data_IF_230500986597
#
_entry.id   IF_230500986597
#
_cell.length_a   1.000
_cell.length_b   1.000
_cell.length_c   1.000
_cell.angle_alpha   90.00
_cell.angle_beta   90.00
_cell.angle_gamma   90.00
#
_symmetry.space_group_name_H-M   'P 1'
#
loop_
_entity.id
_entity.type
_entity.pdbx_description
1 polymer ?
#
# COMPACT_ATOMS: atom_id res chain seq x y z
N UNK A 1 2.95 -24.78 -48.47
CA UNK A 1 1.80 -24.71 -47.86
C UNK A 1 1.19 -23.35 -48.32
N UNK A 2 0.09 -23.44 -48.91
CA UNK A 2 -0.94 -22.45 -49.14
C UNK A 2 -1.40 -21.72 -47.99
N UNK A 3 -0.76 -20.66 -47.66
CA UNK A 3 -1.70 -20.02 -46.28
C UNK A 3 -3.26 -19.44 -46.81
N UNK A 4 -3.98 -20.26 -46.12
CA UNK A 4 -5.63 -20.29 -45.78
C UNK A 4 -5.93 -18.72 -46.28
N UNK A 5 -6.71 -18.56 -47.66
CA UNK A 5 -7.04 -17.81 -47.77
C UNK A 5 -8.57 -16.94 -46.26
N UNK A 6 -8.79 -16.18 -45.67
CA UNK A 6 -9.58 -16.15 -44.69
C UNK A 6 -10.90 -15.92 -45.40
N UNK A 7 -11.82 -15.96 -45.61
CA UNK A 7 -13.28 -15.56 -45.69
C UNK A 7 -13.26 -14.19 -44.71
N UNK A 8 -14.51 -13.39 -45.91
CA UNK A 8 -14.58 -11.93 -45.25
C UNK A 8 -15.63 -12.19 -43.97
N UNK A 9 -16.11 -13.27 -43.49
CA UNK A 9 -17.14 -13.42 -42.38
C UNK A 9 -15.95 -13.55 -41.17
N UNK A 10 -15.24 -14.60 -41.76
CA UNK A 10 -14.10 -14.87 -40.71
C UNK A 10 -12.98 -13.70 -40.28
N UNK A 11 -12.64 -12.93 -41.05
CA UNK A 11 -12.12 -11.45 -40.79
C UNK A 11 -13.21 -10.74 -39.80
N UNK A 12 -14.39 -10.16 -40.03
CA UNK A 12 -15.28 -9.74 -39.31
C UNK A 12 -15.63 -10.28 -37.83
N UNK A 13 -15.66 -11.75 -38.07
CA UNK A 13 -15.47 -12.37 -36.43
C UNK A 13 -14.52 -11.68 -35.48
N UNK A 14 -13.46 -12.01 -36.10
CA UNK A 14 -12.19 -11.82 -35.71
C UNK A 14 -11.76 -10.40 -35.08
N UNK A 15 -12.26 -9.50 -36.23
CA UNK A 15 -12.01 -8.16 -35.83
C UNK A 15 -13.56 -7.63 -34.84
N UNK A 16 -14.26 -8.12 -34.42
CA UNK A 16 -15.02 -7.93 -33.59
C UNK A 16 -15.07 -8.89 -32.12
N UNK A 17 -13.84 -9.68 -32.27
CA UNK A 17 -13.35 -10.57 -31.05
C UNK A 17 -12.35 -9.55 -30.43
N UNK A 18 -11.21 -8.79 -31.44
CA UNK A 18 -10.41 -7.81 -31.31
C UNK A 18 -11.08 -6.82 -30.59
N UNK A 19 -12.18 -5.72 -31.30
CA UNK A 19 -12.61 -5.10 -30.51
C UNK A 19 -13.33 -5.40 -28.99
N UNK A 20 -13.72 -6.58 -28.98
CA UNK A 20 -14.52 -6.62 -27.37
C UNK A 20 -13.29 -6.72 -26.03
N UNK A 21 -12.12 -7.40 -27.04
CA UNK A 21 -11.07 -7.06 -26.19
C UNK A 21 -10.05 -6.02 -25.54
N UNK A 22 -10.13 -5.14 -26.76
CA UNK A 22 -10.16 -3.75 -26.59
C UNK A 22 -10.87 -3.28 -26.07
N UNK A 23 -11.76 -3.59 -25.59
CA UNK A 23 -13.22 -2.77 -24.43
C UNK A 23 -12.62 -3.25 -22.88
N UNK A 24 -12.56 -4.78 -23.12
CA UNK A 24 -12.04 -5.23 -21.61
C UNK A 24 -10.69 -5.17 -21.25
N UNK A 25 -9.88 -4.56 -21.81
CA UNK A 25 -8.21 -4.66 -21.14
C UNK A 25 -8.37 -3.35 -20.16
N UNK A 26 -9.37 -1.91 -20.62
CA UNK A 26 -9.42 -1.28 -19.88
C UNK A 26 -9.68 -1.37 -18.04
N UNK A 27 -11.30 -1.96 -18.41
CA UNK A 27 -11.85 -2.24 -17.42
C UNK A 27 -10.65 -3.51 -16.50
N UNK A 28 -10.28 -4.44 -16.78
CA UNK A 28 -9.55 -5.36 -16.09
C UNK A 28 -8.63 -4.22 -15.69
N UNK A 29 -7.18 -3.86 -16.49
CA UNK A 29 -6.44 -2.94 -15.51
C UNK A 29 -6.90 -2.32 -14.16
N UNK A 30 -7.72 -1.58 -14.37
CA UNK A 30 -8.46 -0.43 -14.04
C UNK A 30 -8.92 -1.44 -12.26
N UNK A 31 -9.89 -2.40 -12.60
CA UNK A 31 -9.84 -3.92 -11.56
C UNK A 31 -8.84 -4.28 -11.06
N UNK A 32 -7.69 -4.32 -11.32
CA UNK A 32 -6.33 -4.79 -10.78
C UNK A 32 -5.82 -3.64 -10.22
N UNK A 33 -5.55 -2.33 -10.52
CA UNK A 33 -5.45 -0.89 -10.07
C UNK A 33 -5.85 -1.12 -8.71
N UNK A 34 -7.27 -1.26 -8.63
CA UNK A 34 -8.21 -0.81 -7.73
C UNK A 34 -7.92 -1.91 -6.10
N UNK A 35 -7.76 -3.47 -6.90
CA UNK A 35 -7.31 -4.14 -5.57
C UNK A 35 -6.12 -3.81 -5.21
N UNK A 36 -5.15 -3.96 -6.62
CA UNK A 36 -3.59 -3.39 -5.39
C UNK A 36 -3.88 -2.31 -4.84
N UNK A 37 -4.47 -1.28 -4.91
CA UNK A 37 -4.63 -0.41 -4.14
C UNK A 37 -4.74 -0.01 -3.15
N UNK A 38 -5.95 -1.23 -2.50
CA UNK A 38 -6.82 -1.46 -1.60
C UNK A 38 -6.03 -2.61 -0.05
N UNK A 39 -4.57 -3.26 -0.70
CA UNK A 39 -3.49 -3.87 -0.26
C UNK A 39 -2.98 -2.88 0.62
N UNK A 40 -2.96 -2.72 1.61
CA UNK A 40 -2.43 -1.80 2.71
C UNK A 40 -0.40 -1.94 2.23
N UNK A 41 -0.46 -0.78 1.83
CA UNK A 41 1.18 -0.48 2.05
C UNK A 41 2.19 -1.00 3.28
N UNK A 42 1.58 -1.39 4.53
CA UNK A 42 2.60 -2.38 5.26
C UNK A 42 2.26 -3.77 5.03
N UNK A 43 2.12 -4.46 4.14
CA UNK A 43 2.17 -5.75 3.83
C UNK A 43 3.15 -6.38 3.60
N UNK A 44 3.89 -7.42 4.49
CA UNK A 44 5.08 -8.05 4.62
C UNK A 44 5.87 -7.32 6.08
N UNK A 45 5.46 -6.31 6.09
CA UNK A 45 6.26 -5.41 7.35
C UNK A 45 6.30 -6.09 8.50
N UNK A 46 7.13 -6.60 9.15
CA UNK A 46 7.35 -7.13 10.86
C UNK A 46 7.93 -6.84 11.63
N UNK A 47 8.11 -7.24 12.90
CA UNK A 47 8.64 -6.41 14.28
C UNK A 47 9.92 -5.78 13.84
N UNK A 48 10.54 -6.50 12.99
CA UNK A 48 12.11 -6.48 13.39
C UNK A 48 12.58 -5.27 11.87
N UNK A 49 11.37 -5.20 11.17
CA UNK A 49 11.46 -4.13 9.97
C UNK A 49 12.07 -2.82 10.43
N UNK A 50 13.03 -2.14 10.07
CA UNK A 50 13.47 -1.02 10.40
C UNK A 50 12.69 -0.09 10.08
N UNK A 51 13.05 0.87 11.15
CA UNK A 51 11.65 2.28 10.29
C UNK A 51 12.17 3.21 9.37
N UNK A 52 13.35 3.03 9.09
CA UNK A 52 13.74 4.10 8.18
C UNK A 52 13.36 3.18 6.22
N UNK A 53 13.02 1.88 6.79
CA UNK A 53 12.12 1.40 5.29
C UNK A 53 10.91 1.65 5.06
N UNK A 54 10.58 1.40 6.50
CA UNK A 54 8.71 2.06 6.19
C UNK A 54 8.39 2.85 5.28
N UNK A 55 6.68 2.34 4.91
CA UNK A 55 6.71 2.83 3.57
C UNK A 55 5.77 4.32 3.90
N UNK A 56 6.20 5.01 5.21
CA UNK A 56 5.36 6.11 6.10
C UNK A 56 5.41 7.17 5.69
N UNK A 57 4.29 7.98 5.56
CA UNK A 57 4.20 9.08 5.26
C UNK A 57 5.41 10.07 6.09
N UNK A 58 6.03 11.22 4.94
CA UNK A 58 6.93 12.70 5.76
C UNK A 58 6.29 12.82 6.73
N UNK A 59 5.07 13.18 6.55
CA UNK A 59 4.60 13.92 8.19
C UNK A 59 4.30 13.02 9.30
N UNK A 60 4.22 11.64 9.19
CA UNK A 60 4.54 10.68 10.15
C UNK A 60 6.10 10.44 10.40
N UNK A 61 6.48 10.24 9.49
CA UNK A 61 7.96 10.37 10.11
C UNK A 61 8.44 11.49 10.51
N UNK A 62 8.21 12.69 10.12
CA UNK A 62 8.49 14.17 10.83
C UNK A 62 7.97 13.78 12.86
N UNK A 63 6.68 13.24 12.71
CA UNK A 63 6.27 12.96 14.17
C UNK A 63 6.80 11.99 14.64
N UNK A 64 7.54 11.08 14.61
CA UNK A 64 8.00 9.81 15.25
C UNK A 64 9.93 10.45 15.20
N UNK A 65 10.20 11.85 14.26
CA UNK A 65 11.35 12.44 15.29
C UNK A 65 11.55 12.79 15.67
N UNK A 66 10.32 13.49 16.25
CA UNK A 66 9.84 14.12 17.02
C UNK A 66 10.30 13.71 18.48
N UNK A 67 9.99 12.41 18.74
CA UNK A 67 9.47 11.73 20.13
C UNK A 67 11.10 11.44 19.82
N UNK A 68 11.49 11.69 21.20
CA UNK A 68 12.48 11.50 21.66
C UNK A 68 13.42 9.81 22.25
N UNK A 69 12.45 9.32 22.17
CA UNK A 69 12.45 7.57 21.96
C UNK A 69 12.67 6.95 20.81
N UNK A 70 12.18 7.11 19.73
CA UNK A 70 12.47 6.28 18.82
C UNK A 70 13.61 6.56 17.69
N UNK A 71 14.41 5.99 17.81
CA UNK A 71 15.43 5.96 16.95
C UNK A 71 15.15 5.78 15.31
N UNK A 72 14.96 6.63 14.64
CA UNK A 72 14.42 6.13 13.20
C UNK A 72 15.81 5.56 12.42
N UNK A 73 17.05 5.53 12.82
CA UNK A 73 18.04 5.12 12.10
C UNK A 73 18.15 3.82 11.88
N UNK A 74 18.23 3.69 13.45
CA UNK A 74 18.52 2.15 13.88
C UNK A 74 17.14 1.33 14.78
N UNK A 75 16.13 2.00 14.96
CA UNK A 75 14.91 1.45 15.35
C UNK A 75 14.15 0.28 14.23
N UNK A 76 13.23 -0.54 14.87
CA UNK A 76 12.69 -1.17 14.02
C UNK A 76 11.21 -0.97 14.66
N UNK A 77 10.39 -1.57 14.04
CA UNK A 77 9.01 -1.50 13.95
C UNK A 77 8.12 -2.12 15.82
N UNK A 78 8.74 -2.81 16.22
CA UNK A 78 8.96 -2.99 17.18
C UNK A 78 9.22 -2.38 18.12
N UNK A 79 9.60 -0.91 18.04
CA UNK A 79 10.32 -0.03 19.01
C UNK A 79 8.77 0.79 18.62
N UNK A 80 7.99 0.84 17.97
CA UNK A 80 7.10 2.18 17.96
C UNK A 80 5.34 1.46 18.60
N UNK A 81 5.68 0.14 19.26
CA UNK A 81 4.48 -0.90 20.01
C UNK A 81 5.18 0.12 21.46
N UNK A 82 5.85 0.86 21.64
CA UNK A 82 6.14 1.22 22.94
C UNK A 82 5.41 2.72 23.42
N UNK A 83 5.03 2.98 21.93
CA UNK A 83 4.30 4.52 22.05
C UNK A 83 2.57 4.11 22.34
N UNK A 84 2.25 5.09 23.48
CA UNK A 84 0.79 5.47 23.84
C UNK A 84 0.55 6.26 22.82
N UNK A 85 -0.66 5.69 22.24
CA UNK A 85 -1.81 6.51 21.24
C UNK A 85 -2.02 7.94 21.79
N UNK A 86 -1.67 8.21 23.09
CA UNK A 86 -1.96 9.88 23.93
C UNK A 86 -0.70 10.05 23.70
N UNK A 87 0.40 9.50 23.75
CA UNK A 87 1.64 10.43 23.77
C UNK A 87 1.74 10.75 22.08
N UNK A 88 1.68 10.05 21.30
CA UNK A 88 1.58 10.46 19.54
C UNK A 88 0.23 11.66 19.48
N UNK A 89 -1.27 11.72 20.17
CA UNK A 89 -1.70 12.67 20.03
C UNK A 89 -1.00 13.50 20.28
N UNK A 90 -0.46 13.93 21.52
CA UNK A 90 0.07 14.96 22.18
C UNK A 90 0.91 15.54 21.91
N UNK A 91 1.66 14.87 20.75
CA UNK A 91 2.60 15.13 19.39
C UNK A 91 2.46 16.47 18.53
N UNK A 92 2.99 17.59 18.45
CA UNK A 92 3.18 18.28 17.57
C UNK A 92 2.37 17.73 16.36
N UNK A 93 1.61 18.42 15.27
CA UNK A 93 1.39 17.85 13.89
C UNK A 93 1.17 16.64 13.72
N UNK A 94 0.99 15.68 15.23
CA UNK A 94 -0.05 14.45 14.49
C UNK A 94 -1.44 14.51 14.94
N UNK A 95 -1.66 14.93 13.66
CA UNK A 95 -3.47 14.94 13.31
C UNK A 95 -3.57 13.19 12.98
N UNK A 96 -5.13 13.26 12.98
CA UNK A 96 -5.77 12.06 12.98
C UNK A 96 -4.90 10.99 11.64
N UNK A 97 -5.00 11.29 10.39
CA UNK A 97 -4.38 10.67 9.67
C UNK A 97 -3.23 9.88 9.60
N UNK A 98 -1.87 10.67 11.10
CA UNK A 98 -0.91 9.90 11.12
C UNK A 98 -1.04 9.04 12.12
N UNK A 99 -2.37 9.55 13.20
CA UNK A 99 -2.66 8.38 14.04
C UNK A 99 -3.08 7.29 13.23
N UNK A 100 -4.58 7.62 12.20
CA UNK A 100 -4.75 6.15 11.62
C UNK A 100 -3.44 5.27 11.04
N UNK A 101 -2.17 6.27 10.48
CA UNK A 101 -1.40 5.22 9.71
C UNK A 101 -0.94 4.33 10.61
N UNK A 102 -0.23 5.04 12.02
CA UNK A 102 -0.01 4.25 12.68
C UNK A 102 -0.44 3.22 13.45
N UNK A 103 -1.82 2.91 13.47
CA UNK A 103 -2.63 2.05 13.99
C UNK A 103 -2.35 0.87 12.60
N UNK A 104 -2.57 1.36 11.48
CA UNK A 104 -2.81 0.16 10.45
C UNK A 104 -1.60 -0.37 10.27
N UNK A 105 0.04 0.59 10.13
CA UNK A 105 1.28 -0.34 10.46
C UNK A 105 1.23 -1.32 11.86
N UNK A 106 0.86 -0.86 12.83
CA UNK A 106 0.61 -1.69 13.81
C UNK A 106 0.01 -2.82 13.94
N UNK A 107 -0.97 -2.49 13.47
CA UNK A 107 -1.92 -4.13 13.02
C UNK A 107 -0.97 -4.96 11.99
N UNK A 108 -0.71 -4.46 11.22
CA UNK A 108 0.01 -5.48 9.78
C UNK A 108 1.54 -5.90 10.67
N UNK A 109 2.16 -5.41 11.20
CA UNK A 109 3.01 -5.97 12.33
C UNK A 109 2.75 -6.67 13.20
N UNK A 110 1.52 -7.12 13.39
CA UNK A 110 0.95 -7.60 14.72
C UNK A 110 1.57 -7.03 16.70
N UNK A 111 1.63 -5.78 16.21
CA UNK A 111 2.21 -5.01 17.48
C UNK A 111 0.71 -4.38 18.10
N UNK A 112 0.61 -4.42 19.67
CA UNK A 112 -0.32 -4.17 19.98
C UNK A 112 0.54 -2.28 20.79
N UNK A 113 -0.87 -1.05 20.75
CA UNK A 113 -0.49 -0.18 20.45
C UNK A 113 -0.89 0.18 22.09
N UNK A 114 0.33 0.57 23.15
CA UNK A 114 -0.12 1.37 24.46
C UNK A 114 -1.37 2.07 23.99
N UNK A 115 -2.41 2.38 25.16
CA UNK A 115 -3.86 3.16 25.55
C UNK A 115 -3.49 4.21 25.61
#
# INVERSE_FOLDING_TARGET
>A
MKKGIITYYEFLEALSTIRKFKKQVPLLYNAMEEEVNSISKFVGVDKNTKISRLPLSTRTLNVLKAMDHIGLAEGTTQDLARLSLKELLRTKNAGRRTVDEIKELCLFANLQMNP
#
